data_IF_499562274835
#
_entry.id   IF_499562274835
#
_cell.length_a   1.000
_cell.length_b   1.000
_cell.length_c   1.000
_cell.angle_alpha   90.00
_cell.angle_beta   90.00
_cell.angle_gamma   90.00
#
_symmetry.space_group_name_H-M   'P 1'
#
loop_
_entity.id
_entity.type
_entity.pdbx_description
1 polymer ?
#
# COMPACT_ATOMS: atom_id res chain seq x y z
N UNK A 1 -9.00 0.96 8.08
CA UNK A 1 -8.14 -0.33 7.60
C UNK A 1 -7.66 0.24 6.44
N UNK A 2 -7.85 0.85 5.66
CA UNK A 2 -6.90 1.23 4.23
C UNK A 2 -6.03 2.13 5.13
N UNK A 3 -5.75 2.38 6.04
CA UNK A 3 -4.76 3.55 6.73
C UNK A 3 -4.01 2.61 7.40
N UNK A 4 -3.99 1.15 7.85
CA UNK A 4 -3.32 0.09 8.27
C UNK A 4 -2.88 -0.69 7.69
N UNK A 5 -3.04 -0.70 6.50
CA UNK A 5 -2.68 -1.76 5.23
C UNK A 5 -1.59 -0.86 4.95
N UNK A 6 -1.85 0.73 4.24
CA UNK A 6 -1.19 1.61 4.07
C UNK A 6 0.21 1.45 4.51
N UNK A 7 -0.03 1.44 6.28
CA UNK A 7 0.88 1.51 7.11
C UNK A 7 1.57 0.30 7.16
N UNK A 8 1.10 -1.00 6.76
CA UNK A 8 1.82 -2.26 6.92
C UNK A 8 2.86 -2.19 5.24
N UNK A 9 2.47 -1.65 4.43
CA UNK A 9 3.24 -1.43 3.12
C UNK A 9 4.13 -0.33 3.40
N UNK A 10 4.07 0.48 4.12
CA UNK A 10 5.19 1.48 4.30
C UNK A 10 6.11 0.90 5.01
N UNK A 11 6.18 0.58 6.18
CA UNK A 11 6.90 -0.39 6.89
C UNK A 11 7.96 -1.25 6.37
N UNK A 12 7.11 -2.41 5.48
CA UNK A 12 7.68 -3.07 4.28
C UNK A 12 8.60 -2.63 3.40
N UNK A 13 8.35 -1.37 2.81
CA UNK A 13 8.80 -0.47 2.05
C UNK A 13 10.01 0.37 2.59
N UNK A 14 9.96 0.79 3.74
CA UNK A 14 11.58 0.94 4.44
C UNK A 14 12.43 0.21 4.78
N UNK A 15 11.45 -1.52 4.90
CA UNK A 15 12.38 -2.51 5.73
C UNK A 15 13.44 -2.83 4.43
N UNK A 16 12.87 -3.14 3.15
CA UNK A 16 13.05 -3.39 2.06
C UNK A 16 14.61 -2.46 1.45
N UNK A 17 14.22 -1.21 2.03
CA UNK A 17 15.22 0.01 1.41
C UNK A 17 16.34 0.00 2.42
N UNK A 18 16.27 -0.36 3.66
CA UNK A 18 17.42 -0.62 4.21
C UNK A 18 17.96 -1.82 4.16
N UNK A 19 17.79 -2.99 3.85
CA UNK A 19 18.03 -4.22 3.35
C UNK A 19 19.06 -4.37 2.25
N UNK A 20 18.33 -3.49 1.27
CA UNK A 20 18.80 -3.10 -0.45
C UNK A 20 20.34 -2.26 -0.01
N UNK A 21 19.95 -0.99 0.87
CA UNK A 21 21.01 -0.16 1.67
C UNK A 21 21.99 -1.18 2.03
N UNK A 22 22.24 -1.42 2.97
CA UNK A 22 22.89 -2.13 3.91
C UNK A 22 23.94 -3.46 3.40
N UNK A 23 23.08 -4.32 2.12
CA UNK A 23 23.95 -4.90 1.57
C UNK A 23 24.64 -4.27 0.36
N UNK A 24 24.47 -3.18 -0.04
CA UNK A 24 25.29 -2.51 -1.01
C UNK A 24 26.49 -1.97 -0.37
N UNK A 25 26.13 -1.61 1.11
CA UNK A 25 27.58 -0.59 1.53
C UNK A 25 27.93 -2.25 2.16
N UNK A 26 28.06 -3.20 2.48
CA UNK A 26 28.59 -4.19 2.84
C UNK A 26 29.29 -4.57 1.91
N UNK A 27 29.18 -5.01 0.77
CA UNK A 27 29.87 -5.54 -1.06
C UNK A 27 30.62 -4.18 -1.50
N UNK A 28 30.35 -3.15 -1.16
CA UNK A 28 31.31 -1.84 -1.60
C UNK A 28 32.36 -2.26 -0.37
N UNK A 29 32.25 -2.30 0.90
CA UNK A 29 33.29 -2.37 2.22
C UNK A 29 34.20 -3.68 1.53
N UNK A 30 33.93 -5.16 0.83
CA UNK A 30 34.61 -5.80 0.97
C UNK A 30 33.94 -6.72 1.90
N UNK A 31 32.95 -6.63 2.48
CA UNK A 31 32.21 -7.12 3.88
C UNK A 31 31.33 -7.88 3.72
N UNK A 32 31.22 -9.54 3.94
CA UNK A 32 30.14 -10.35 3.38
C UNK A 32 28.57 -9.95 4.06
N UNK A 33 27.68 -9.63 3.23
CA UNK A 33 26.71 -9.66 4.24
C UNK A 33 26.08 -11.36 5.13
N UNK A 34 25.62 -10.77 6.32
CA UNK A 34 24.99 -12.18 6.70
C UNK A 34 23.64 -12.48 6.85
N UNK A 35 23.21 -13.58 6.77
CA UNK A 35 21.97 -13.56 6.88
C UNK A 35 20.62 -13.48 7.62
N UNK A 36 21.28 -12.32 8.48
CA UNK A 36 20.74 -11.82 9.18
C UNK A 36 20.21 -10.07 8.28
N UNK A 37 20.76 -9.57 7.31
CA UNK A 37 21.11 -9.01 6.61
C UNK A 37 19.70 -8.91 5.42
N UNK A 38 19.29 -10.14 5.19
CA UNK A 38 18.29 -10.50 4.29
C UNK A 38 17.01 -11.04 4.84
N UNK A 39 16.75 -10.99 6.19
CA UNK A 39 15.94 -12.07 6.73
C UNK A 39 14.54 -11.63 6.39
N UNK A 40 13.54 -12.73 6.31
CA UNK A 40 12.46 -12.34 5.84
C UNK A 40 11.31 -12.25 6.86
N UNK A 41 11.60 -12.73 8.15
CA UNK A 41 10.75 -12.57 8.75
C UNK A 41 10.46 -11.14 9.78
N UNK A 42 11.12 -10.53 9.23
CA UNK A 42 11.19 -9.04 9.98
C UNK A 42 10.05 -7.95 9.04
N UNK A 43 9.32 -8.91 8.06
CA UNK A 43 8.23 -8.21 6.75
C UNK A 43 6.63 -8.85 8.01
N UNK A 44 6.10 -7.41 7.72
CA UNK A 44 4.84 -7.48 8.42
C UNK A 44 3.62 -8.07 7.12
N UNK A 45 2.88 -9.10 7.84
CA UNK A 45 1.54 -9.34 6.77
C UNK A 45 0.45 -8.57 7.85
N UNK A 46 -0.55 -8.14 6.61
CA UNK A 46 -1.99 -7.59 7.09
C UNK A 46 -2.84 -9.21 7.13
N UNK A 47 -3.86 -8.60 8.80
CA UNK A 47 -4.36 -10.00 8.54
C UNK A 47 -5.40 -10.00 7.90
N UNK A 48 -6.11 -10.19 6.68
CA UNK A 48 -7.19 -10.48 5.98
C UNK A 48 -8.86 -10.97 6.13
N UNK A 49 -8.50 -11.70 7.51
CA UNK A 49 -9.82 -11.47 8.48
C UNK A 49 -10.20 -10.26 8.80
N UNK A 50 -9.53 -9.43 9.51
CA UNK A 50 -10.22 -7.99 10.18
C UNK A 50 -10.87 -7.08 9.09
N UNK A 51 -10.62 -7.42 7.89
CA UNK A 51 -11.71 -6.33 7.37
C UNK A 51 -12.66 -7.10 6.17
N UNK A 52 -13.52 -7.11 7.30
CA UNK A 52 -15.31 -7.52 7.03
C UNK A 52 -15.52 -6.49 6.03
N UNK A 53 -16.81 -6.69 4.91
CA UNK A 53 -17.47 -5.79 4.49
C UNK A 53 -18.79 -5.26 5.02
N UNK A 54 -18.81 -5.19 6.74
CA UNK A 54 -19.80 -4.56 6.92
C UNK A 54 -19.78 -2.72 6.82
N UNK A 55 -18.50 -2.45 7.03
CA UNK A 55 -17.84 -1.01 7.37
C UNK A 55 -18.11 -0.24 5.77
N UNK A 56 -18.12 -0.85 4.40
CA UNK A 56 -18.22 -0.61 3.33
C UNK A 56 -19.60 -0.44 2.93
N UNK A 57 -20.69 -1.16 3.36
CA UNK A 57 -21.94 -1.46 3.34
C UNK A 57 -22.99 0.21 4.28
N UNK A 58 -22.15 0.50 4.96
CA UNK A 58 -22.40 1.67 5.69
C UNK A 58 -22.23 3.20 5.24
N UNK A 59 -21.09 3.36 3.90
CA UNK A 59 -20.69 3.61 3.55
C UNK A 59 -21.52 4.11 2.34
N UNK A 60 -22.18 2.74 2.00
CA UNK A 60 -22.74 3.26 0.56
C UNK A 60 -24.04 3.64 1.11
N UNK A 61 -24.91 3.23 2.39
CA UNK A 61 -26.17 3.78 2.78
C UNK A 61 -26.09 4.86 2.91
N UNK A 62 -25.03 5.82 3.53
CA UNK A 62 -24.34 7.37 3.31
C UNK A 62 -24.47 7.98 2.63
N UNK A 63 -23.69 7.55 1.35
CA UNK A 63 -23.01 8.04 0.39
C UNK A 63 -24.02 7.65 -1.20
N UNK A 64 -24.76 6.83 -0.63
CA UNK A 64 -25.39 6.25 -2.07
C UNK A 64 -23.83 5.03 -2.99
N UNK A 65 -25.09 4.57 -3.94
CA UNK A 65 -24.36 3.53 -4.58
C UNK A 65 -22.74 3.83 -5.06
N UNK A 66 -22.59 5.18 -5.39
CA UNK A 66 -21.32 5.53 -6.14
C UNK A 66 -20.14 5.47 -5.24
N UNK A 67 -20.63 5.16 -3.35
CA UNK A 67 -19.27 4.85 -2.36
C UNK A 67 -18.93 3.55 -3.01
N UNK A 68 -19.55 2.52 -3.38
CA UNK A 68 -18.68 1.41 -3.51
C UNK A 68 -17.41 1.86 -4.46
N UNK A 69 -17.36 2.65 -5.21
CA UNK A 69 -15.89 2.38 -5.28
C UNK A 69 -14.65 2.56 -4.23
N UNK A 70 -15.05 3.07 -2.93
CA UNK A 70 -14.05 2.71 -1.93
C UNK A 70 -13.86 1.09 -1.51
N UNK A 71 -14.92 0.21 -1.73
CA UNK A 71 -15.04 -1.21 -1.02
C UNK A 71 -13.77 -1.57 -2.34
N UNK A 72 -14.14 -1.21 -3.82
CA UNK A 72 -12.96 -1.92 -4.74
C UNK A 72 -11.78 -1.60 -4.91
N UNK A 73 -11.44 -0.32 -4.73
CA UNK A 73 -10.22 0.34 -4.44
C UNK A 73 -9.48 0.08 -3.46
N UNK A 74 -10.65 -0.18 -2.36
CA UNK A 74 -9.49 -1.18 -1.06
C UNK A 74 -9.29 -2.54 -1.17
N UNK A 75 -10.32 -3.46 -2.07
CA UNK A 75 -9.62 -4.76 -2.37
C UNK A 75 -8.26 -4.86 -3.61
N UNK A 76 -8.28 -3.76 -4.47
CA UNK A 76 -7.14 -3.52 -5.21
C UNK A 76 -5.83 -3.26 -4.14
N UNK A 77 -6.27 -2.14 -3.14
CA UNK A 77 -5.11 -1.77 -2.08
C UNK A 77 -4.65 -3.12 -1.52
N UNK A 78 -5.20 -3.92 -1.47
CA UNK A 78 -5.18 -5.37 -0.36
C UNK A 78 -4.02 -5.95 -1.28
N UNK A 79 -4.96 -6.55 -2.51
CA UNK A 79 -3.83 -7.09 -3.63
C UNK A 79 -2.42 -6.49 -3.89
N UNK A 80 -2.46 -4.86 -4.26
CA UNK A 80 -1.16 -4.62 -4.10
C UNK A 80 -0.29 -4.42 -2.85
N UNK A 81 -0.99 -4.31 -1.29
CA UNK A 81 0.24 -4.62 -0.61
C UNK A 81 0.46 -6.02 -0.54
N UNK A 82 -0.32 -7.34 -0.95
CA UNK A 82 -0.09 -8.32 -0.60
C UNK A 82 1.21 -8.69 -1.95
N UNK A 83 0.96 -8.47 -3.07
CA UNK A 83 2.27 -8.35 -4.35
C UNK A 83 3.72 -7.52 -3.84
N UNK A 84 3.17 -6.54 -3.51
CA UNK A 84 4.16 -6.01 -2.86
C UNK A 84 5.63 -6.38 -2.18
N UNK A 85 4.25 -7.02 -0.94
CA UNK A 85 5.17 -7.34 0.48
C UNK A 85 5.61 -8.95 0.19
N UNK A 86 5.14 -9.62 -1.21
CA UNK A 86 5.93 -10.77 -1.50
C UNK A 86 7.19 -10.77 -2.70
N UNK A 87 7.30 -9.23 -3.63
CA UNK A 87 7.99 -9.20 -3.93
C UNK A 87 9.38 -8.66 -3.08
N UNK A 88 9.15 -8.12 -2.02
CA UNK A 88 10.15 -7.41 -0.67
C UNK A 88 10.53 -8.90 -0.16
N UNK A 89 9.56 -10.02 0.33
CA UNK A 89 10.05 -11.06 1.27
C UNK A 89 10.29 -12.12 0.30
N UNK A 90 10.20 -12.31 -0.29
CA UNK A 90 10.02 -13.53 -1.20
C UNK A 90 11.15 -13.50 -2.67
N UNK A 91 10.76 -12.43 -3.38
CA UNK A 91 11.68 -12.23 -4.56
C UNK A 91 12.93 -11.78 -4.20
N UNK A 92 13.02 -10.35 -3.51
CA UNK A 92 14.16 -9.63 -2.69
C UNK A 92 15.30 -10.18 -2.14
N UNK A 93 14.49 -10.92 -1.24
CA UNK A 93 15.48 -11.48 0.00
C UNK A 93 15.80 -12.84 -0.42
N UNK A 94 15.35 -13.91 -1.23
CA UNK A 94 15.61 -15.06 -1.80
C UNK A 94 16.86 -14.55 -2.79
N UNK A 95 16.76 -13.98 -4.06
CA UNK A 95 17.78 -13.25 -4.71
C UNK A 95 18.71 -12.84 -3.69
N UNK A 96 18.74 -12.01 -2.85
CA UNK A 96 19.99 -11.49 -2.06
C UNK A 96 20.45 -12.94 -1.20
N UNK A 97 20.11 -13.80 -0.82
CA UNK A 97 20.01 -15.18 -0.27
C UNK A 97 21.40 -15.77 -1.30
N UNK A 98 20.72 -15.43 -2.67
CA UNK A 98 21.41 -16.81 -3.92
C UNK A 98 22.81 -16.29 -4.18
N UNK A 99 22.28 -15.03 -3.90
CA UNK A 99 23.50 -13.74 -4.38
C UNK A 99 24.95 -14.09 -3.80
N UNK A 100 24.30 -14.02 -2.09
CA UNK A 100 25.51 -14.20 -0.93
C UNK A 100 26.28 -15.70 -0.93
N UNK A 101 25.01 -16.44 -0.76
CA UNK A 101 25.31 -17.70 0.05
C UNK A 101 25.28 -18.79 -1.31
N UNK A 102 24.17 -18.68 -2.54
CA UNK A 102 24.12 -19.51 -3.49
C UNK A 102 25.62 -19.30 -4.58
N UNK A 103 25.78 -18.74 -4.97
CA UNK A 103 26.98 -17.97 -6.05
C UNK A 103 26.11 -18.34 -7.49
N UNK A 104 24.48 -18.70 -7.53
CA UNK A 104 24.02 -19.18 -8.60
C UNK A 104 23.31 -17.40 -9.60
N UNK A 105 23.89 -16.13 -9.00
CA UNK A 105 23.07 -14.99 -9.22
C UNK A 105 24.80 -14.19 -9.96
N UNK A 106 24.85 -14.25 -11.50
CA UNK A 106 25.89 -13.79 -11.41
C UNK A 106 25.84 -12.47 -12.66
N UNK A 107 24.97 -11.48 -12.23
CA UNK A 107 24.64 -10.26 -12.43
C UNK A 107 25.51 -9.79 -10.99
N UNK A 108 26.08 -8.53 -11.61
CA UNK A 108 26.72 -7.50 -10.05
C UNK A 108 25.91 -7.37 -8.95
N UNK A 109 26.03 -6.98 -7.90
CA UNK A 109 25.91 -6.83 -6.05
C UNK A 109 25.15 -5.50 -6.93
N UNK A 110 25.74 -4.31 -7.61
CA UNK A 110 25.16 -2.90 -7.75
C UNK A 110 23.66 -3.24 -8.62
N UNK A 111 24.21 -3.96 -9.95
CA UNK A 111 23.00 -3.73 -10.95
C UNK A 111 21.53 -4.48 -10.39
N UNK A 112 21.91 -5.58 -9.23
CA UNK A 112 21.04 -6.63 -9.03
C UNK A 112 20.55 -5.72 -7.44
N UNK A 113 21.09 -4.29 -6.79
CA UNK A 113 20.27 -3.56 -5.52
C UNK A 113 19.79 -2.76 -6.63
N UNK A 114 20.19 -2.23 -7.92
CA UNK A 114 19.88 -1.53 -8.38
C UNK A 114 18.23 -1.29 -9.30
N UNK A 115 17.94 -2.86 -9.54
CA UNK A 115 16.93 -3.65 -10.11
C UNK A 115 15.53 -3.34 -9.13
N UNK A 116 15.75 -3.81 -7.62
CA UNK A 116 15.04 -4.11 -6.74
C UNK A 116 14.77 -2.54 -6.34
N UNK A 117 15.80 -1.72 -6.15
CA UNK A 117 15.38 -0.02 -5.85
C UNK A 117 14.45 0.53 -6.56
N UNK A 118 14.43 -0.03 -8.40
CA UNK A 118 13.64 0.25 -8.81
C UNK A 118 12.60 -0.04 -8.75
N UNK A 119 12.04 -1.28 -8.66
CA UNK A 119 11.17 -2.20 -8.23
C UNK A 119 10.11 -1.42 -7.06
N UNK A 120 10.99 -0.87 -6.23
CA UNK A 120 10.60 -0.52 -4.52
C UNK A 120 10.22 1.03 -5.11
N UNK A 121 10.73 1.39 -5.79
CA UNK A 121 10.25 2.58 -6.33
C UNK A 121 8.95 3.09 -6.83
N UNK A 122 9.10 2.48 -7.59
CA UNK A 122 7.81 1.97 -8.89
C UNK A 122 6.48 1.92 -8.11
N UNK A 123 6.45 0.44 -6.84
CA UNK A 123 5.43 0.23 -5.66
C UNK A 123 5.59 1.78 -5.16
N UNK A 124 6.50 2.13 -4.57
CA UNK A 124 6.42 3.55 -3.67
C UNK A 124 5.45 4.72 -4.62
N UNK A 125 5.57 4.77 -6.09
CA UNK A 125 5.33 6.00 -6.45
C UNK A 125 3.59 5.42 -7.23
N UNK A 126 3.08 3.77 -7.06
CA UNK A 126 2.46 3.65 -7.65
C UNK A 126 1.10 3.70 -6.16
N UNK A 127 1.76 3.69 -4.76
CA UNK A 127 1.32 3.63 -3.74
C UNK A 127 0.29 5.05 -3.52
N UNK A 128 0.75 5.94 -3.98
CA UNK A 128 -0.02 7.45 -4.24
C UNK A 128 -1.50 7.49 -3.71
N UNK A 129 -1.73 6.88 -4.76
CA UNK A 129 -3.59 6.63 -5.23
C UNK A 129 -4.28 6.34 -4.41
N UNK A 130 -3.32 5.35 -3.30
CA UNK A 130 -4.10 4.91 -1.88
C UNK A 130 -4.11 5.78 -0.90
N UNK A 131 -3.14 6.80 -0.80
CA UNK A 131 -3.11 7.31 0.11
C UNK A 131 -3.91 8.35 -0.46
N UNK A 132 -4.16 9.26 -1.43
CA UNK A 132 -5.41 9.92 -2.01
C UNK A 132 -6.97 9.59 -1.79
N UNK A 133 -6.62 8.17 -1.73
CA UNK A 133 -8.15 7.57 -1.44
C UNK A 133 -8.63 7.54 -0.21
N UNK A 134 -7.33 7.52 0.80
CA UNK A 134 -7.51 7.85 2.18
C UNK A 134 -7.58 9.17 2.59
N UNK A 135 -7.68 10.21 1.91
CA UNK A 135 -7.61 11.51 2.33
C UNK A 135 -8.96 11.58 1.98
N UNK A 136 -9.12 11.28 0.61
CA UNK A 136 -10.73 11.87 0.40
C UNK A 136 -11.96 10.84 1.21
N UNK A 137 -11.63 9.59 2.19
CA UNK A 137 -12.86 9.22 2.94
C UNK A 137 -12.10 9.87 4.56
N UNK A 138 -10.99 10.57 4.23
CA UNK A 138 -11.18 11.17 5.86
C UNK A 138 -11.96 12.69 5.54
N UNK A 139 -12.12 13.28 4.51
CA UNK A 139 -13.15 14.32 4.31
C UNK A 139 -14.81 13.58 4.49
N UNK A 140 -15.03 12.60 3.97
CA UNK A 140 -16.14 12.60 4.52
C UNK A 140 -16.64 12.40 5.72
N UNK A 141 -15.59 11.37 6.41
CA UNK A 141 -15.74 11.16 8.29
C UNK A 141 -15.94 12.47 9.00
N UNK A 142 -14.55 13.72 8.44
CA UNK A 142 -14.49 14.96 8.54
C UNK A 142 -16.24 15.53 8.55
N UNK A 143 -16.88 15.39 7.70
CA UNK A 143 -17.95 15.65 7.17
C UNK A 143 -19.36 15.24 8.12
N UNK A 144 -19.15 14.19 8.19
CA UNK A 144 -19.84 13.26 9.34
C UNK A 144 -20.05 13.94 10.98
N UNK A 145 -18.24 14.02 11.27
CA UNK A 145 -18.31 14.57 12.57
C UNK A 145 -18.88 16.11 12.86
N UNK A 146 -18.51 17.00 11.78
CA UNK A 146 -19.02 18.28 12.12
C UNK A 146 -20.36 18.63 11.99
N UNK A 147 -21.39 17.61 11.54
CA UNK A 147 -22.51 17.92 11.99
C UNK A 147 -23.72 16.81 12.81
N UNK A 148 -24.43 16.96 13.58
CA UNK A 148 -25.15 15.88 13.96
C UNK A 148 -26.39 15.37 13.33
N UNK A 149 -26.02 14.74 12.55
CA UNK A 149 -26.97 14.14 11.12
C UNK A 149 -27.53 13.82 11.88
N UNK A 150 -28.87 13.86 11.99
CA UNK A 150 -30.29 12.64 12.80
C UNK A 150 -30.70 12.33 11.56
N UNK A 151 -30.93 10.43 11.82
CA UNK A 151 -31.27 9.72 10.35
C UNK A 151 -32.42 9.78 9.35
N UNK A 152 -32.91 10.49 9.65
CA UNK A 152 -34.02 11.40 9.36
C UNK A 152 -33.32 12.28 8.10
N UNK A 153 -32.54 12.75 8.17
CA UNK A 153 -31.41 13.61 7.23
C UNK A 153 -30.36 12.85 6.57
N UNK A 154 -30.32 11.40 6.74
CA UNK A 154 -29.23 11.07 5.93
C UNK A 154 -29.18 11.08 4.39
N UNK A 155 -30.04 10.89 4.00
CA UNK A 155 -30.22 10.92 2.33
C UNK A 155 -29.87 12.80 1.91
N UNK A 156 -29.91 13.62 2.96
CA UNK A 156 -29.40 14.96 2.42
C UNK A 156 -28.00 14.83 2.88
N UNK A 157 -27.37 14.19 3.71
CA UNK A 157 -25.95 14.18 3.83
C UNK A 157 -25.64 13.55 2.17
N UNK A 158 -25.59 12.85 1.51
CA UNK A 158 -25.23 12.42 0.37
C UNK A 158 -25.44 13.39 -0.79
N UNK A 159 -26.78 14.24 -0.99
CA UNK A 159 -26.92 15.21 -1.60
C UNK A 159 -25.93 16.72 -1.64
N UNK A 160 -25.10 16.51 -0.31
CA UNK A 160 -24.06 17.48 -0.38
C UNK A 160 -23.01 17.85 -1.25
N UNK A 161 -22.55 18.65 -1.79
CA UNK A 161 -21.28 18.87 -3.08
C UNK A 161 -19.94 18.46 -2.73
N UNK A 162 -19.96 18.52 -1.42
CA UNK A 162 -18.56 17.94 -1.01
C UNK A 162 -18.47 16.58 -1.08
N UNK A 163 -19.55 15.76 -0.39
CA UNK A 163 -19.80 14.09 -1.02
C UNK A 163 -19.53 13.64 -2.49
N UNK A 164 -20.47 14.26 -2.92
CA UNK A 164 -20.37 14.33 -5.06
C UNK A 164 -18.90 14.75 -5.22
N UNK A 165 -18.33 15.58 -4.50
CA UNK A 165 -16.76 15.88 -5.29
C UNK A 165 -16.05 15.06 -4.59
N UNK A 166 -15.70 14.66 -2.97
CA UNK A 166 -15.20 13.42 -2.61
C UNK A 166 -15.24 12.49 -3.84
N UNK A 167 -16.23 11.45 -4.11
CA UNK A 167 -17.33 10.71 -4.89
C UNK A 167 -15.99 11.23 -6.23
N UNK A 168 -16.38 12.22 -7.12
CA UNK A 168 -15.74 12.45 -8.20
C UNK A 168 -14.60 12.50 -8.16
N UNK A 169 -13.46 12.80 -7.71
CA UNK A 169 -12.48 12.42 -6.51
C UNK A 169 -11.87 11.62 -6.85
N UNK A 170 -12.49 10.23 -6.12
CA UNK A 170 -12.01 9.39 -6.15
C UNK A 170 -11.79 8.56 -7.66
N UNK A 171 -13.20 8.63 -8.62
CA UNK A 171 -12.83 8.30 -9.76
C UNK A 171 -12.15 9.20 -10.06
N UNK A 172 -11.82 10.06 -10.25
CA UNK A 172 -10.36 10.78 -11.05
C UNK A 172 -9.33 9.97 -10.80
N UNK A 173 -8.73 9.71 -9.48
CA UNK A 173 -7.87 8.79 -9.15
C UNK A 173 -7.75 8.09 -9.42
N UNK A 174 -8.50 7.05 -9.65
CA UNK A 174 -8.42 5.56 -10.35
C UNK A 174 -8.43 5.77 -11.35
N UNK A 175 -9.50 6.63 -12.11
CA UNK A 175 -9.28 6.55 -14.50
C UNK A 175 -8.41 6.51 -14.93
N UNK A 176 -7.09 7.95 -14.27
CA UNK A 176 -5.59 8.48 -14.99
C UNK A 176 -5.09 7.19 -14.04
N UNK A 177 -4.69 6.35 -13.34
CA UNK A 177 -3.69 5.26 -13.00
C UNK A 177 -3.84 4.48 -13.30
N UNK A 178 -4.83 3.47 -13.90
CA UNK A 178 -4.62 2.64 -14.81
C UNK A 178 -4.51 2.54 -16.46
N UNK A 179 -3.67 4.01 -16.82
CA UNK A 179 -3.76 4.23 -18.60
C UNK A 179 -1.73 4.53 -18.29
#
# INVERSE_FOLDING_TARGET
>A
VIEHVLGVFRENCAHSLRILKTFRNKKNAGISPSPEDYATDCFLRYKQELFYTAPFYKLIQLCGKEAEIFHDQTQHLFAFVESATNLFQYDMCVALKEFVEGNRITVDAKTLSDDYLKAVKDYSDKSQKYYDLLNELQKIAFALETEPIRYRNLKKFRDRQEIKQTLENVKNIFKNSDS
#
